data_IF_677165375886
#
_entry.id   IF_677165375886
#
_cell.length_a   1.000
_cell.length_b   1.000
_cell.length_c   1.000
_cell.angle_alpha   90.00
_cell.angle_beta   90.00
_cell.angle_gamma   90.00
#
_symmetry.space_group_name_H-M   'P 1'
#
loop_
_entity.id
_entity.type
_entity.pdbx_description
1 polymer ?
#
# COMPACT_ATOMS: atom_id res chain seq x y z
N UNK A 1 -7.88 17.08 5.95
CA UNK A 1 -7.26 16.45 6.77
C UNK A 1 -5.81 16.74 6.50
N UNK A 2 -5.09 16.06 5.21
CA UNK A 2 -4.02 16.46 4.61
C UNK A 2 -3.14 17.92 4.80
N UNK A 3 -4.02 18.57 3.77
CA UNK A 3 -3.84 20.10 3.69
C UNK A 3 -3.65 20.73 4.99
N UNK A 4 -4.75 20.17 6.26
CA UNK A 4 -4.50 20.94 7.25
C UNK A 4 -3.80 20.83 8.47
N UNK A 5 -2.85 19.19 8.17
CA UNK A 5 -1.78 18.65 8.65
C UNK A 5 -0.37 19.28 8.18
N UNK A 6 0.04 20.08 7.00
CA UNK A 6 0.97 20.34 5.85
C UNK A 6 0.73 21.73 6.03
N UNK A 7 -0.29 22.64 6.86
CA UNK A 7 -0.10 23.89 7.49
C UNK A 7 0.96 24.11 9.24
N UNK A 8 0.59 22.97 9.73
CA UNK A 8 1.30 22.98 11.19
C UNK A 8 2.48 22.47 10.76
N UNK A 9 3.62 24.15 12.02
CA UNK A 9 5.06 24.36 11.78
C UNK A 9 5.15 22.97 12.89
N UNK A 10 5.99 21.99 12.04
CA UNK A 10 5.98 20.19 12.66
C UNK A 10 7.40 19.44 11.82
N UNK A 11 7.89 18.94 12.33
CA UNK A 11 8.53 18.08 11.70
C UNK A 11 8.22 17.34 11.12
N UNK A 12 8.69 16.75 9.74
CA UNK A 12 8.47 15.96 8.42
C UNK A 12 7.61 14.62 8.83
N UNK A 13 9.03 14.06 9.66
CA UNK A 13 8.46 12.85 10.04
C UNK A 13 6.76 13.18 11.13
N UNK A 14 6.63 13.58 12.02
CA UNK A 14 5.78 13.85 13.29
C UNK A 14 4.87 13.96 12.36
N UNK A 15 4.38 14.95 10.95
CA UNK A 15 3.18 15.01 10.30
C UNK A 15 3.51 13.78 9.54
N UNK A 16 3.96 13.16 9.04
CA UNK A 16 3.83 11.94 8.29
C UNK A 16 2.86 10.75 9.45
N UNK A 17 3.81 10.78 10.25
CA UNK A 17 2.51 9.51 11.20
C UNK A 17 1.34 10.46 11.92
N UNK A 18 1.19 11.62 12.23
CA UNK A 18 0.15 12.31 12.38
C UNK A 18 -0.91 12.02 11.55
N UNK A 19 -0.64 12.20 10.09
CA UNK A 19 -1.62 12.25 8.82
C UNK A 19 -2.05 11.00 8.43
N UNK A 20 -0.79 9.31 8.65
CA UNK A 20 -0.98 8.40 8.57
C UNK A 20 -2.21 7.51 9.46
N UNK A 21 -2.17 8.11 11.05
CA UNK A 21 -2.86 7.86 12.09
C UNK A 21 -4.42 8.32 12.21
N UNK A 22 -4.55 9.99 11.61
CA UNK A 22 -5.86 10.36 11.26
C UNK A 22 -6.62 9.50 10.18
N UNK A 23 -5.89 9.08 8.91
CA UNK A 23 -6.20 8.67 7.65
C UNK A 23 -6.62 6.85 7.87
N UNK A 24 -5.65 6.37 8.71
CA UNK A 24 -6.63 5.13 9.14
C UNK A 24 -7.90 4.95 10.37
N UNK A 25 -7.71 6.38 10.89
CA UNK A 25 -8.75 6.86 11.80
C UNK A 25 -10.07 6.71 11.05
N UNK A 26 -10.09 7.12 10.37
CA UNK A 26 -11.27 7.67 9.19
C UNK A 26 -11.36 6.82 7.89
N UNK A 27 -10.75 5.95 7.61
CA UNK A 27 -10.87 4.55 7.18
C UNK A 27 -11.09 3.70 7.70
N UNK A 28 -11.20 3.42 9.05
CA UNK A 28 -11.76 2.67 10.30
C UNK A 28 -13.26 2.97 10.10
N UNK A 29 -13.67 4.70 10.91
CA UNK A 29 -15.02 5.07 11.31
C UNK A 29 -16.12 4.84 9.40
N UNK A 30 -14.95 5.31 8.64
CA UNK A 30 -16.00 5.10 7.48
C UNK A 30 -16.02 3.36 7.15
N UNK A 31 -15.42 2.55 7.49
CA UNK A 31 -15.18 1.12 7.24
C UNK A 31 -15.12 0.94 5.67
N UNK A 32 -13.98 1.41 5.57
CA UNK A 32 -13.83 1.47 3.73
C UNK A 32 -12.13 0.87 4.11
N UNK A 33 -11.69 0.28 2.66
CA UNK A 33 -10.32 -0.10 2.46
C UNK A 33 -9.78 0.70 1.32
N UNK A 34 -10.17 1.35 0.95
CA UNK A 34 -9.99 2.70 0.43
C UNK A 34 -8.56 3.23 0.68
N UNK A 35 -7.14 2.32 -0.38
CA UNK A 35 -5.81 2.89 0.12
C UNK A 35 -5.61 3.89 -1.16
N UNK A 36 -6.94 4.36 -1.97
CA UNK A 36 -6.57 5.27 -3.20
C UNK A 36 -7.08 6.88 -1.83
N UNK A 37 -7.84 6.59 -1.01
CA UNK A 37 -8.25 7.83 -0.37
C UNK A 37 -6.80 8.32 0.75
N UNK A 38 -5.88 6.97 0.93
CA UNK A 38 -5.16 7.45 2.00
C UNK A 38 -3.52 8.09 1.28
N UNK A 39 -4.00 7.82 0.37
CA UNK A 39 -3.22 8.55 -1.35
C UNK A 39 -3.15 9.85 -0.75
N UNK A 40 -4.48 10.05 -1.10
CA UNK A 40 -4.99 11.85 -1.44
C UNK A 40 -4.66 12.34 -0.43
N UNK A 41 -4.66 11.82 0.74
CA UNK A 41 -4.35 12.35 2.54
C UNK A 41 -2.84 12.61 2.83
N UNK A 42 -2.27 11.73 2.09
CA UNK A 42 -0.56 11.90 2.06
C UNK A 42 -0.37 12.90 1.00
N UNK A 43 -0.64 13.39 0.03
CA UNK A 43 -0.35 14.13 -1.39
C UNK A 43 0.44 15.70 -0.69
N UNK A 44 -0.72 16.58 0.47
CA UNK A 44 -0.25 17.50 0.51
C UNK A 44 0.85 17.77 1.30
N UNK A 45 1.47 16.84 1.67
CA UNK A 45 2.48 16.95 2.92
C UNK A 45 3.82 16.25 2.52
N UNK A 46 3.23 15.70 0.90
CA UNK A 46 4.81 14.79 0.37
C UNK A 46 5.32 16.54 -0.54
N UNK A 47 4.12 16.93 -1.53
CA UNK A 47 4.17 18.06 -2.37
C UNK A 47 4.00 18.84 -1.46
N UNK A 48 4.38 19.28 -0.36
CA UNK A 48 4.40 20.95 0.74
C UNK A 48 3.32 22.08 0.08
N UNK A 49 1.77 21.36 0.07
CA UNK A 49 1.30 22.57 -0.74
C UNK A 49 0.61 23.09 0.17
N UNK A 50 0.78 24.94 -0.11
CA UNK A 50 0.23 25.81 0.62
C UNK A 50 -1.04 26.51 0.11
N UNK A 51 -1.41 25.79 -0.92
CA UNK A 51 -2.66 26.87 -1.57
C UNK A 51 -3.87 25.57 -1.78
N UNK A 52 -4.66 26.60 -1.26
CA UNK A 52 -6.34 25.92 -0.77
C UNK A 52 -6.95 25.46 -2.23
N UNK A 53 -6.53 25.96 -3.50
CA UNK A 53 -6.45 25.22 -4.55
C UNK A 53 -7.12 24.11 -5.03
N UNK A 54 -5.89 23.47 -4.02
CA UNK A 54 -5.25 22.03 -3.82
C UNK A 54 -6.91 21.04 -3.62
N UNK A 55 -7.74 21.96 -2.74
CA UNK A 55 -8.56 21.10 -1.80
C UNK A 55 -9.88 20.99 -2.77
N UNK A 56 -9.80 22.35 -3.73
CA UNK A 56 -11.09 22.81 -4.77
C UNK A 56 -10.85 21.71 -6.11
N UNK A 57 -9.66 21.34 -6.84
CA UNK A 57 -9.43 20.59 -7.80
C UNK A 57 -9.53 18.85 -6.75
N UNK A 58 -9.13 18.78 -5.81
CA UNK A 58 -9.53 17.58 -5.33
C UNK A 58 -10.75 16.68 -5.48
N UNK A 59 -11.73 17.51 -5.01
CA UNK A 59 -13.18 17.84 -4.76
C UNK A 59 -13.90 17.39 -6.25
N UNK A 60 -13.44 18.53 -7.16
CA UNK A 60 -14.08 18.60 -8.69
C UNK A 60 -13.64 16.87 -9.12
N UNK A 61 -12.48 16.55 -8.89
CA UNK A 61 -12.03 15.86 -9.69
C UNK A 61 -11.83 14.39 -9.30
N UNK A 62 -12.61 14.19 -7.75
CA UNK A 62 -13.08 12.88 -7.28
C UNK A 62 -15.14 13.11 -7.91
N UNK A 63 -15.10 14.25 -7.85
CA UNK A 63 -16.85 14.38 -8.58
C UNK A 63 -17.04 14.05 -9.78
N UNK A 64 -16.31 14.63 -10.82
CA UNK A 64 -16.20 13.64 -12.03
C UNK A 64 -15.91 12.00 -12.10
N UNK A 65 -15.14 11.87 -11.19
CA UNK A 65 -14.66 10.36 -11.24
C UNK A 65 -16.20 9.57 -10.60
N UNK A 66 -16.69 10.07 -9.80
CA UNK A 66 -18.23 9.41 -9.38
C UNK A 66 -18.93 9.72 -9.91
N UNK A 67 -19.24 10.98 -10.70
CA UNK A 67 -20.64 10.90 -11.95
C UNK A 67 -19.90 10.06 -12.96
N UNK A 68 -18.58 9.42 -14.10
CA UNK A 68 -18.02 8.73 -14.73
C UNK A 68 -18.65 7.01 -14.01
N UNK A 69 -18.29 6.82 -12.85
CA UNK A 69 -18.98 5.05 -12.02
C UNK A 69 -20.57 5.30 -11.83
N UNK A 70 -21.30 6.43 -11.73
CA UNK A 70 -22.88 6.61 -11.64
C UNK A 70 -23.37 6.24 -13.04
N UNK A 71 -22.68 7.17 -13.75
CA UNK A 71 -23.15 7.10 -15.57
C UNK A 71 -22.39 5.28 -16.38
N UNK A 72 -21.24 5.11 -15.95
CA UNK A 72 -21.15 3.74 -15.98
C UNK A 72 -21.64 2.57 -15.35
N UNK A 73 -22.43 2.61 -14.61
CA UNK A 73 -23.12 1.56 -13.67
C UNK A 73 -22.92 0.46 -12.94
N UNK A 74 -20.79 0.94 -12.74
CA UNK A 74 -20.19 -0.28 -12.41
C UNK A 74 -20.28 -0.46 -10.33
N UNK A 75 -21.36 0.65 -9.67
CA UNK A 75 -21.95 0.73 -8.77
C UNK A 75 -22.92 -0.53 -8.52
N UNK A 76 -23.81 -1.12 -9.60
CA UNK A 76 -24.90 -2.03 -9.36
C UNK A 76 -23.97 -3.58 -9.22
N UNK A 77 -23.09 -4.43 -9.26
CA UNK A 77 -22.83 -5.04 -9.22
C UNK A 77 -21.93 -5.75 -8.05
N UNK A 78 -22.09 -4.96 -6.75
CA UNK A 78 -21.36 -4.75 -6.04
C UNK A 78 -21.85 -5.88 -4.85
N UNK A 79 -21.54 -6.59 -4.83
CA UNK A 79 -22.63 -7.89 -4.14
C UNK A 79 -20.99 -8.68 -2.76
N UNK A 80 -19.91 -7.86 -2.56
CA UNK A 80 -19.71 -8.00 -1.17
C UNK A 80 -19.38 -7.09 -0.59
N UNK A 81 -20.19 -7.02 0.66
CA UNK A 81 -19.91 -6.23 1.97
C UNK A 81 -18.76 -5.70 1.94
N UNK A 82 -18.23 -4.68 1.83
CA UNK A 82 -17.08 -3.94 1.92
C UNK A 82 -16.94 -4.32 3.73
N UNK A 83 -15.93 -5.02 3.74
CA UNK A 83 -15.00 -5.50 5.64
C UNK A 83 -14.28 -4.26 5.88
N UNK A 84 -14.30 -3.81 7.09
CA UNK A 84 -13.60 -2.51 8.01
C UNK A 84 -12.20 -3.54 7.97
N UNK A 85 -11.45 -1.99 8.02
CA UNK A 85 -9.98 -2.65 8.34
C UNK A 85 -10.08 -2.81 9.65
N UNK A 86 -9.43 -4.08 10.14
CA UNK A 86 -9.24 -5.07 11.43
C UNK A 86 -8.39 -4.03 12.48
N UNK A 87 -8.29 -4.13 13.63
CA UNK A 87 -7.65 -3.48 14.65
C UNK A 87 -5.73 -3.69 14.35
N UNK A 88 -6.07 -5.75 14.27
CA UNK A 88 -4.54 -6.15 13.65
C UNK A 88 -3.66 -5.84 12.40
N UNK A 89 -4.30 -5.47 11.29
CA UNK A 89 -3.84 -4.92 10.57
C UNK A 89 -3.88 -3.53 10.24
N UNK A 90 -4.22 -2.52 11.07
CA UNK A 90 -4.11 -1.14 11.83
C UNK A 90 -2.36 -0.92 12.57
N UNK A 91 -2.34 -2.13 13.59
CA UNK A 91 -1.50 -2.27 14.24
C UNK A 91 -0.08 -2.94 13.62
N UNK A 92 -0.27 -3.74 12.41
CA UNK A 92 0.45 -3.99 11.83
C UNK A 92 1.06 -3.27 10.75
N UNK A 93 0.53 -2.28 10.28
CA UNK A 93 0.39 -1.19 9.64
C UNK A 93 1.51 -0.12 10.13
N UNK A 94 0.67 0.20 11.78
CA UNK A 94 1.81 1.54 12.28
C UNK A 94 3.36 0.59 12.70
N UNK A 95 3.48 -0.35 13.23
CA UNK A 95 4.32 -1.06 13.76
C UNK A 95 5.40 -1.08 12.48
N UNK A 96 5.14 -1.68 11.26
CA UNK A 96 5.89 -1.94 9.89
C UNK A 96 6.44 -0.07 9.66
N UNK A 97 5.37 1.32 9.89
CA UNK A 97 5.67 2.51 9.57
C UNK A 97 6.43 2.79 10.52
N UNK A 98 6.77 2.22 11.80
CA UNK A 98 7.19 3.24 13.04
C UNK A 98 8.84 2.39 12.63
N UNK A 99 8.86 1.56 12.40
CA UNK A 99 10.27 1.11 12.12
C UNK A 99 11.12 1.29 11.36
N UNK A 100 9.83 1.14 10.29
CA UNK A 100 10.62 2.26 8.46
C UNK A 100 11.36 3.86 8.94
N UNK A 101 9.97 4.38 9.83
CA UNK A 101 10.16 5.94 9.46
C UNK A 101 11.89 6.23 10.69
N UNK A 102 12.23 4.73 11.88
CA UNK A 102 13.15 5.36 12.46
C UNK A 102 14.33 5.01 11.65
N UNK A 103 14.68 4.13 10.61
CA UNK A 103 15.86 3.70 10.07
C UNK A 103 16.06 4.42 9.04
N UNK A 104 14.87 5.19 8.63
CA UNK A 104 15.24 6.31 7.21
C UNK A 104 15.69 7.53 7.75
N UNK A 105 15.15 8.20 9.42
CA UNK A 105 15.42 9.01 9.64
C UNK A 105 17.27 9.03 10.53
N UNK A 106 17.63 7.65 11.10
CA UNK A 106 18.86 7.28 11.10
C UNK A 106 19.78 7.71 10.45
N UNK A 107 19.49 7.49 8.81
CA UNK A 107 20.49 7.18 7.71
C UNK A 107 19.84 9.33 7.28
N UNK A 108 19.31 9.83 7.84
CA UNK A 108 19.20 11.28 7.37
C UNK A 108 18.54 11.61 6.07
N UNK A 109 17.60 10.47 5.81
CA UNK A 109 17.00 10.53 4.04
C UNK A 109 15.12 10.66 4.88
N UNK A 110 14.65 11.46 5.45
CA UNK A 110 13.51 11.49 6.16
C UNK A 110 12.40 11.48 4.56
N UNK A 111 12.47 11.79 3.81
CA UNK A 111 11.45 11.68 2.60
C UNK A 111 11.27 10.37 2.07
N UNK A 112 12.32 9.69 2.05
CA UNK A 112 11.87 8.04 1.84
C UNK A 112 10.96 7.23 2.77
N UNK A 113 10.27 8.32 3.58
CA UNK A 113 9.29 7.33 4.79
C UNK A 113 8.21 7.47 4.37
N UNK A 114 8.01 8.16 3.07
CA UNK A 114 6.14 8.55 2.70
C UNK A 114 6.07 8.23 1.07
N UNK A 115 6.81 7.54 0.13
CA UNK A 115 6.39 7.27 -1.04
C UNK A 115 4.97 6.93 -1.21
N UNK A 116 3.93 7.47 -1.84
CA UNK A 116 2.64 7.35 -1.63
C UNK A 116 2.44 6.03 -2.20
N UNK A 117 2.98 5.48 -3.38
CA UNK A 117 2.60 4.07 -3.50
C UNK A 117 2.92 2.53 -2.96
N UNK A 118 4.08 3.10 -2.56
CA UNK A 118 4.47 2.38 -1.66
C UNK A 118 3.11 1.75 -0.26
N UNK A 119 3.37 3.22 0.48
CA UNK A 119 2.24 2.80 1.67
C UNK A 119 1.03 2.46 1.23
N UNK A 120 0.34 3.08 -0.20
CA UNK A 120 -0.77 2.45 -0.41
C UNK A 120 -0.55 1.00 -0.77
N UNK A 121 0.30 0.18 -1.35
CA UNK A 121 0.45 -1.10 -1.43
C UNK A 121 0.33 -1.48 -0.24
N UNK A 122 1.20 -1.13 1.45
CA UNK A 122 1.53 -1.36 2.19
C UNK A 122 0.14 -1.63 2.75
N UNK A 123 -0.58 -0.74 2.70
CA UNK A 123 -2.20 -0.93 3.47
C UNK A 123 -2.67 -2.05 2.39
N UNK A 124 -2.79 -1.93 1.34
CA UNK A 124 -3.12 -3.39 0.60
C UNK A 124 -3.30 -5.05 0.87
N UNK A 125 -1.54 -5.01 0.83
CA UNK A 125 -0.71 -5.78 1.61
C UNK A 125 -1.06 -6.60 2.55
N UNK A 126 -1.53 -6.23 3.73
CA UNK A 126 -1.64 -5.84 5.03
C UNK A 126 -2.82 -6.41 5.12
N UNK A 127 -4.11 -6.14 4.31
CA UNK A 127 -5.23 -6.47 4.10
C UNK A 127 -5.75 -8.01 3.78
N UNK A 128 -4.64 -8.46 3.03
CA UNK A 128 -4.53 -9.87 2.62
C UNK A 128 -4.54 -10.85 3.49
N UNK A 129 -5.59 -11.97 3.55
CA UNK A 129 -5.22 -12.97 4.44
C UNK A 129 -3.71 -13.86 4.16
N UNK A 130 -3.71 -14.33 3.03
CA UNK A 130 -2.73 -14.77 2.19
C UNK A 130 -1.96 -14.15 1.24
N UNK A 131 -0.42 -13.82 1.73
CA UNK A 131 0.66 -13.10 0.94
C UNK A 131 1.79 -13.96 0.44
N UNK A 132 2.05 -14.25 -0.54
CA UNK A 132 3.43 -15.48 -1.13
C UNK A 132 4.38 -14.53 -1.55
N UNK A 133 5.55 -15.81 -1.21
CA UNK A 133 6.76 -15.00 -1.62
C UNK A 133 6.74 -14.52 -3.17
N UNK A 134 6.01 -15.21 -3.95
CA UNK A 134 6.01 -14.82 -5.23
C UNK A 134 5.43 -12.95 -5.64
N UNK A 135 3.87 -13.14 -4.85
CA UNK A 135 3.56 -12.10 -5.22
C UNK A 135 4.61 -10.98 -4.12
N UNK A 136 5.31 -11.03 -3.18
CA UNK A 136 6.24 -10.33 -2.49
C UNK A 136 7.28 -9.87 -3.94
N UNK A 137 7.87 -10.64 -4.33
CA UNK A 137 9.03 -10.77 -5.37
C UNK A 137 8.42 -9.85 -6.86
N UNK A 138 7.50 -10.07 -7.41
CA UNK A 138 6.47 -9.40 -8.61
C UNK A 138 6.09 -8.08 -8.19
N UNK A 139 5.75 -7.87 -6.93
CA UNK A 139 5.30 -6.53 -6.52
C UNK A 139 6.34 -5.58 -5.93
N UNK A 140 7.78 -5.99 -5.25
CA UNK A 140 8.98 -5.11 -5.75
C UNK A 140 10.01 -4.95 -6.76
N UNK A 141 9.02 -6.05 -7.41
CA UNK A 141 10.32 -6.01 -8.74
C UNK A 141 9.52 -4.86 -9.54
N UNK A 142 7.96 -4.96 -9.74
CA UNK A 142 7.35 -4.22 -10.74
C UNK A 142 7.32 -2.58 -10.39
N UNK A 143 7.22 -2.58 -9.17
CA UNK A 143 7.23 -1.20 -8.07
C UNK A 143 8.40 -0.61 -8.55
N UNK A 144 9.41 -0.85 -8.21
CA UNK A 144 10.81 -0.62 -8.95
C UNK A 144 11.14 0.09 -10.18
N UNK A 145 10.48 -0.97 -11.18
CA UNK A 145 11.09 -0.80 -12.28
C UNK A 145 9.73 0.00 -12.54
N UNK A 146 9.00 0.24 -12.79
CA UNK A 146 7.86 1.32 -12.94
C UNK A 146 8.25 2.52 -12.23
N UNK A 147 8.98 2.98 -10.65
CA UNK A 147 9.52 3.65 -10.62
C UNK A 147 11.10 4.49 -11.57
N UNK A 148 11.73 3.74 -11.32
CA UNK A 148 12.96 3.65 -12.70
C UNK A 148 12.46 3.83 -13.84
N UNK A 149 11.74 3.41 -14.42
CA UNK A 149 10.99 4.02 -16.37
C UNK A 149 10.72 5.07 -15.83
N UNK A 150 9.56 5.67 -15.04
CA UNK A 150 9.03 7.20 -14.68
C UNK A 150 9.92 8.02 -14.81
N UNK A 151 11.11 7.93 -13.96
CA UNK A 151 12.08 8.92 -13.88
C UNK A 151 12.61 9.23 -15.37
N UNK A 152 13.33 7.92 -15.60
CA UNK A 152 13.98 8.11 -17.00
C UNK A 152 13.05 8.32 -18.19
N UNK A 153 11.59 8.29 -18.45
CA UNK A 153 10.62 8.85 -19.09
C UNK A 153 10.56 10.10 -18.87
N UNK A 154 10.80 10.68 -18.03
CA UNK A 154 10.00 12.41 -17.17
C UNK A 154 11.70 13.02 -17.70
N UNK A 155 12.81 12.39 -17.57
CA UNK A 155 13.96 12.97 -18.59
C UNK A 155 13.85 13.14 -20.04
N UNK A 156 13.44 11.64 -20.49
CA UNK A 156 13.55 11.74 -21.63
C UNK A 156 12.76 12.79 -22.55
N UNK A 157 11.37 12.84 -22.01
CA UNK A 157 10.30 13.44 -22.62
C UNK A 157 9.38 14.92 -21.89
N UNK A 158 10.69 15.79 -22.60
CA UNK A 158 9.89 17.32 -21.87
C UNK A 158 8.63 17.74 -21.87
N UNK A 159 8.00 17.02 -22.91
CA UNK A 159 6.13 17.42 -22.70
C UNK A 159 5.53 16.61 -21.84
N UNK A 160 4.79 16.98 -20.84
CA UNK A 160 4.59 16.45 -19.59
C UNK A 160 2.96 15.16 -20.09
N UNK A 161 2.55 16.29 -20.68
CA UNK A 161 1.22 15.73 -21.36
C UNK A 161 1.56 13.94 -21.95
N UNK A 162 2.48 14.53 -23.02
CA UNK A 162 3.17 13.58 -23.69
C UNK A 162 4.13 12.04 -22.75
N UNK A 163 4.73 12.86 -22.08
CA UNK A 163 5.06 12.29 -21.15
C UNK A 163 3.38 10.70 -20.38
N UNK A 164 2.83 11.25 -19.49
CA UNK A 164 1.53 10.82 -19.16
C UNK A 164 1.14 9.73 -20.02
N UNK A 165 0.64 10.14 -21.48
CA UNK A 165 -0.04 9.62 -22.02
C UNK A 165 0.96 8.57 -22.34
N UNK A 166 2.35 8.42 -22.76
CA UNK A 166 3.07 7.02 -23.07
C UNK A 166 3.46 6.18 -22.01
N UNK A 167 3.27 6.67 -20.62
CA UNK A 167 4.00 5.83 -19.33
C UNK A 167 2.25 5.40 -19.08
N UNK A 168 1.54 6.05 -18.99
CA UNK A 168 -0.60 4.85 -18.95
C UNK A 168 -0.20 3.61 -19.12
N UNK A 169 -0.65 3.30 -20.88
CA UNK A 169 -0.30 2.63 -22.01
C UNK A 169 0.86 1.26 -21.94
N UNK A 170 2.32 2.00 -21.12
CA UNK A 170 3.50 1.04 -20.96
C UNK A 170 3.11 0.75 -19.36
N UNK A 171 2.41 0.89 -18.30
CA UNK A 171 2.55 0.32 -17.13
C UNK A 171 1.53 -0.78 -17.26
N UNK A 172 0.38 -0.26 -18.14
CA UNK A 172 -0.61 -1.90 -18.69
C UNK A 172 -0.17 -2.97 -19.35
N UNK A 173 0.81 -2.27 -19.97
CA UNK A 173 1.50 -3.57 -20.99
C UNK A 173 1.92 -4.40 -19.96
N UNK A 174 3.43 -3.85 -18.93
CA UNK A 174 4.45 -4.40 -17.88
C UNK A 174 2.93 -5.50 -17.00
N UNK A 175 2.07 -4.68 -16.65
CA UNK A 175 0.95 -5.89 -15.44
C UNK A 175 0.44 -6.31 -16.36
N UNK A 176 -0.19 -6.64 -17.39
CA UNK A 176 -0.54 -7.68 -18.07
C UNK A 176 0.05 -8.71 -18.32
N UNK A 177 1.99 -8.61 -18.78
CA UNK A 177 2.79 -9.35 -18.77
C UNK A 177 3.18 -10.18 -17.42
N UNK A 178 3.11 -9.40 -16.77
CA UNK A 178 3.13 -10.33 -15.22
C UNK A 178 2.08 -10.80 -14.65
N UNK A 179 0.93 -10.44 -15.20
CA UNK A 179 -0.42 -11.02 -14.88
C UNK A 179 -0.90 -10.76 -13.79
N UNK A 180 -0.68 -9.59 -12.88
CA UNK A 180 -0.55 -8.60 -11.81
C UNK A 180 -1.51 -7.42 -11.96
N UNK A 181 -2.52 -7.48 -10.57
CA UNK A 181 -2.96 -6.31 -10.82
C UNK A 181 -2.39 -5.12 -9.34
N UNK A 182 -2.50 -4.17 -9.99
CA UNK A 182 -1.06 -3.50 -8.70
C UNK A 182 -1.33 -1.81 -8.84
N UNK A 183 -2.89 -1.23 -8.77
CA UNK A 183 -2.99 -0.41 -8.86
C UNK A 183 -1.89 0.93 -9.06
N UNK A 184 -1.62 0.49 -7.32
CA UNK A 184 -0.37 1.85 -6.80
C UNK A 184 0.29 2.34 -7.43
N UNK A 185 0.93 1.56 -8.96
CA UNK A 185 2.05 1.70 -9.55
C UNK A 185 1.56 2.97 -10.67
N UNK A 186 0.06 3.51 -11.00
CA UNK A 186 -0.23 3.62 -11.85
C UNK A 186 0.03 5.38 -10.97
N UNK A 187 0.26 5.18 -9.74
CA UNK A 187 0.30 6.72 -9.26
C UNK A 187 2.17 7.22 -9.70
N UNK A 188 3.46 6.77 -9.78
CA UNK A 188 4.38 7.14 -10.42
C UNK A 188 4.41 8.28 -11.34
N UNK A 189 3.65 8.03 -12.62
CA UNK A 189 3.83 8.74 -13.67
C UNK A 189 3.16 10.56 -13.31
N UNK A 190 1.83 10.23 -12.47
CA UNK A 190 1.83 11.56 -11.91
C UNK A 190 2.78 12.14 -10.64
N UNK A 191 3.13 11.02 -10.05
CA UNK A 191 3.96 11.48 -9.17
C UNK A 191 4.98 12.41 -9.11
N UNK A 192 6.17 12.16 -10.19
CA UNK A 192 7.14 12.85 -10.74
C UNK A 192 6.89 14.03 -11.12
N UNK A 193 5.32 14.40 -11.96
CA UNK A 193 4.77 15.87 -12.25
C UNK A 193 5.31 16.56 -10.69
N UNK A 194 4.74 16.16 -8.98
CA UNK A 194 4.63 16.64 -8.41
C UNK A 194 5.62 16.95 -7.12
N UNK A 195 6.39 15.83 -7.15
CA UNK A 195 7.64 15.69 -6.24
C UNK A 195 8.49 16.90 -6.21
N UNK A 196 8.92 17.43 -4.92
CA UNK A 196 9.90 17.73 -5.15
C UNK A 196 11.45 17.50 -5.86
N UNK A 197 12.23 18.22 -6.27
CA UNK A 197 13.22 18.42 -7.33
C UNK A 197 14.38 17.28 -6.55
N UNK A 198 14.46 17.17 -5.20
CA UNK A 198 15.14 16.42 -4.28
C UNK A 198 15.02 14.94 -3.76
N UNK A 199 13.59 14.84 -4.71
CA UNK A 199 13.29 13.49 -4.52
C UNK A 199 13.64 12.42 -5.94
N UNK A 200 13.68 13.55 -7.58
CA UNK A 200 13.13 13.09 -8.25
C UNK A 200 14.07 12.15 -9.08
N UNK A 201 15.24 11.88 -8.95
CA UNK A 201 16.75 11.14 -9.36
C UNK A 201 16.60 9.81 -9.19
N UNK A 202 15.78 10.04 -7.69
CA UNK A 202 16.25 8.50 -6.58
C UNK A 202 15.03 7.45 -6.45
N UNK A 203 14.03 8.07 -6.62
CA UNK A 203 12.72 7.60 -6.48
C UNK A 203 12.56 6.13 -6.74
N UNK A 204 13.16 5.79 -7.60
CA UNK A 204 13.88 4.14 -7.98
C UNK A 204 14.10 3.40 -6.76
N UNK A 205 15.37 4.06 -6.45
CA UNK A 205 16.31 3.64 -5.42
C UNK A 205 15.24 3.46 -4.19
N UNK A 206 14.72 5.02 -3.59
CA UNK A 206 14.08 4.77 -2.43
C UNK A 206 12.86 3.94 -2.52
N UNK A 207 12.24 3.74 -3.43
CA UNK A 207 10.99 2.76 -3.79
C UNK A 207 11.19 1.48 -3.72
N UNK A 208 12.75 1.17 -3.97
CA UNK A 208 12.88 -0.30 -3.85
C UNK A 208 13.60 -0.46 -2.70
N UNK A 209 14.01 0.02 -1.69
CA UNK A 209 14.68 0.29 -0.39
C UNK A 209 13.42 -0.13 0.54
N UNK A 210 12.41 0.92 -0.01
CA UNK A 210 11.12 1.16 0.80
C UNK A 210 10.08 0.23 0.62
N UNK A 211 10.14 -0.39 -0.47
CA UNK A 211 9.33 -1.79 -0.82
C UNK A 211 9.58 -3.13 -0.25
N UNK A 212 11.38 -3.45 -0.36
CA UNK A 212 11.84 -4.36 0.28
C UNK A 212 11.54 -4.49 1.40
N UNK A 213 11.72 -3.52 2.57
CA UNK A 213 11.55 -3.13 3.97
C UNK A 213 9.92 -3.80 3.93
N UNK A 214 9.30 -2.73 3.41
CA UNK A 214 7.62 -2.83 3.76
C UNK A 214 7.21 -4.07 3.67
N UNK A 215 6.96 -4.75 2.48
CA UNK A 215 6.46 -5.48 1.85
C UNK A 215 7.57 -6.98 2.47
N UNK A 216 8.70 -6.88 2.95
CA UNK A 216 9.29 -8.17 3.31
C UNK A 216 9.28 -8.00 4.80
N UNK A 217 8.80 -7.27 5.68
CA UNK A 217 7.97 -7.42 7.27
C UNK A 217 6.62 -7.82 6.83
N UNK A 218 5.74 -7.32 5.94
CA UNK A 218 4.46 -8.17 5.78
C UNK A 218 5.26 -9.70 5.46
N UNK A 219 5.39 -10.00 4.52
CA UNK A 219 5.97 -11.27 4.22
C UNK A 219 6.70 -12.26 5.30
N UNK A 220 7.16 -11.80 6.45
CA UNK A 220 7.56 -12.62 7.34
C UNK A 220 6.91 -12.45 8.63
N UNK A 221 5.82 -11.77 8.68
CA UNK A 221 4.67 -11.72 9.72
C UNK A 221 3.78 -12.30 9.11
N UNK A 222 2.78 -12.50 7.92
CA UNK A 222 2.03 -13.74 6.98
C UNK A 222 2.84 -14.92 7.19
N UNK A 223 3.73 -15.08 7.09
CA UNK A 223 4.22 -16.44 6.68
C UNK A 223 4.22 -17.17 8.27
N UNK A 224 4.54 -16.08 9.35
CA UNK A 224 4.97 -16.59 11.05
C UNK A 224 3.25 -17.32 11.09
N UNK A 225 2.41 -16.35 11.23
CA UNK A 225 1.22 -16.94 10.77
C UNK A 225 0.72 -18.06 10.65
N UNK A 226 1.09 -18.10 9.00
CA UNK A 226 0.43 -19.02 8.63
C UNK A 226 0.91 -20.83 8.99
N UNK A 227 2.54 -20.75 9.37
CA UNK A 227 3.24 -21.64 9.75
C UNK A 227 2.90 -22.12 11.44
N UNK A 228 2.15 -20.88 12.14
CA UNK A 228 1.28 -21.20 13.59
C UNK A 228 0.06 -22.25 13.44
N UNK A 229 -0.83 -21.58 12.44
CA UNK A 229 -1.87 -22.30 12.13
C UNK A 229 -1.91 -23.63 11.84
N UNK A 230 -0.71 -24.21 10.54
CA UNK A 230 -0.42 -25.30 10.39
C UNK A 230 0.16 -26.20 11.66
N UNK A 231 0.57 -25.49 12.52
CA UNK A 231 0.91 -26.13 13.88
C UNK A 231 0.05 -26.31 14.88
N UNK A 232 -0.67 -26.16 14.57
CA UNK A 232 -2.07 -25.45 15.64
C UNK A 232 -3.36 -26.75 14.93
N UNK A 233 -3.17 -26.78 13.86
CA UNK A 233 -3.70 -28.33 12.72
C UNK A 233 -3.51 -29.39 13.25
N UNK A 234 -1.71 -29.43 12.98
CA UNK A 234 -1.33 -30.39 13.32
C UNK A 234 -1.46 -31.35 14.21
N UNK A 235 -1.04 -30.45 15.58
CA UNK A 235 -1.47 -30.91 16.71
C UNK A 235 -2.86 -31.31 17.01
N UNK A 236 -3.65 -31.17 16.50
CA UNK A 236 -5.58 -31.61 16.81
C UNK A 236 -5.39 -32.73 16.05
N UNK A 237 -4.67 -32.89 14.70
CA UNK A 237 -4.63 -33.91 13.98
C UNK A 237 -4.00 -34.99 15.05
N UNK A 238 -2.93 -35.12 15.46
CA UNK A 238 -2.40 -35.92 15.93
C UNK A 238 -3.03 -36.20 17.50
N UNK A 239 -3.91 -35.10 18.41
CA UNK A 239 -4.80 -35.33 19.33
C UNK A 239 -5.89 -36.21 18.96
N UNK A 240 -6.85 -36.29 17.63
CA UNK A 240 -7.60 -37.02 17.37
C UNK A 240 -7.17 -38.13 16.76
N UNK A 241 -5.88 -38.48 16.42
CA UNK A 241 -5.41 -39.80 15.94
C UNK A 241 -5.06 -40.47 17.47
N UNK A 242 -4.47 -40.13 18.37
CA UNK A 242 -4.15 -40.79 19.44
C UNK A 242 -5.51 -41.50 19.89
N UNK A 243 -6.58 -40.37 20.47
CA UNK A 243 -7.85 -40.97 21.01
C UNK A 243 -8.33 -42.05 19.95
N UNK A 244 -8.24 -42.17 18.87
CA UNK A 244 -8.92 -42.95 18.16
C UNK A 244 -8.14 -44.62 18.16
N UNK A 245 -6.59 -43.98 18.48
CA UNK A 245 -5.91 -45.14 18.95
C UNK A 245 -6.15 -46.18 19.99
N UNK A 246 -5.96 -44.87 21.37
CA UNK A 246 -6.71 -45.52 22.81
C UNK A 246 -8.11 -46.17 22.60
N UNK A 247 -9.07 -45.66 21.86
CA UNK A 247 -10.14 -46.25 21.47
C UNK A 247 -10.32 -47.61 20.96
N UNK A 248 -9.15 -47.86 20.42
CA UNK A 248 -9.37 -49.18 19.60
C UNK A 248 -8.73 -50.26 20.13
N UNK A 249 -7.14 -49.77 20.91
CA UNK A 249 -7.13 -50.65 22.26
C UNK A 249 -7.82 -51.13 22.81
N UNK A 250 -8.74 -50.46 23.82
CA UNK A 250 -9.95 -50.46 24.61
C UNK A 250 -11.25 -51.29 24.16
N UNK A 251 -11.02 -51.43 22.52
CA UNK A 251 -12.25 -52.26 22.12
C UNK A 251 -12.08 -53.84 21.61
N UNK A 252 -10.38 -53.73 21.63
CA UNK A 252 -9.68 -54.70 21.34
C UNK A 252 -9.15 -56.45 22.65
N UNK A 253 -9.76 -55.26 23.64
CA UNK A 253 -9.44 -55.88 25.07
C UNK A 253 -10.50 -56.44 25.60
N UNK A 254 -11.65 -56.58 24.97
CA UNK A 254 -12.98 -57.15 25.34
C UNK A 254 -13.67 -58.46 24.59
#
# INVERSE_FOLDING_TARGET
>A
MGYCVNLINMDYILKIILIVMLMLLVLKIAKSRLAPAFATGLLPIITNTNHWYFIIIVIFLTGLLMLGVLISGSHKNIEDKIKPIQHNEIRQYLVILLLWSFLVHSIGIDIMIAIPPVLVLLLEVIQKDIYTKGNFIKQVMILTTIAYMSVVSHIMITDNDVYILWMLPLIYIILKIFKITLPAVYAFPPLMLVIPESMDHYIGMYTLLSSVFTLGCVYLIKRLNQDKIKLHISNQINFLKNIVKEGKLLILNK
#
